data_IF_926202028024
#
_entry.id   IF_926202028024
#
_cell.length_a   1.000
_cell.length_b   1.000
_cell.length_c   1.000
_cell.angle_alpha   90.00
_cell.angle_beta   90.00
_cell.angle_gamma   90.00
#
_symmetry.space_group_name_H-M   'P 1'
#
loop_
_entity.id
_entity.type
_entity.pdbx_description
1 polymer ?
#
# COMPACT_ATOMS: atom_id res chain seq x y z
N UNK A 1 20.67 55.52 -15.20
CA UNK A 1 20.24 54.51 -16.28
C UNK A 1 21.71 53.95 -16.38
N UNK A 2 21.57 52.52 -15.69
CA UNK A 2 22.95 51.75 -15.68
C UNK A 2 22.56 51.10 -17.02
N UNK A 3 23.97 51.64 -18.50
CA UNK A 3 24.40 50.91 -19.25
C UNK A 3 24.29 49.41 -19.42
N UNK A 4 23.43 48.88 -20.28
CA UNK A 4 23.79 47.50 -20.24
C UNK A 4 25.03 46.41 -20.85
N UNK A 5 25.59 45.69 -20.32
CA UNK A 5 26.91 45.11 -20.73
C UNK A 5 26.70 43.76 -20.84
N UNK A 6 26.71 43.24 -22.16
CA UNK A 6 26.62 42.32 -23.03
C UNK A 6 27.88 41.43 -22.59
N UNK A 7 29.05 41.75 -22.48
CA UNK A 7 30.17 40.72 -22.29
C UNK A 7 30.10 40.00 -20.76
N UNK A 8 29.62 41.29 -20.10
CA UNK A 8 29.24 40.40 -18.54
C UNK A 8 28.06 39.84 -18.44
N UNK A 9 27.16 39.82 -19.09
CA UNK A 9 26.02 38.83 -19.35
C UNK A 9 25.95 37.89 -20.13
N UNK A 10 27.22 37.53 -20.90
CA UNK A 10 27.69 36.47 -21.64
C UNK A 10 28.21 35.70 -20.74
N UNK A 11 29.17 36.18 -20.13
CA UNK A 11 30.38 35.44 -19.34
C UNK A 11 29.18 34.28 -17.52
N UNK A 12 27.83 35.41 -17.52
CA UNK A 12 26.92 35.06 -16.39
C UNK A 12 26.26 33.73 -16.98
N UNK A 13 25.96 33.55 -18.78
CA UNK A 13 24.82 32.86 -19.16
C UNK A 13 25.85 31.31 -19.15
N UNK A 14 26.66 31.98 -19.74
CA UNK A 14 27.76 30.58 -19.42
C UNK A 14 28.06 29.88 -18.34
N UNK A 15 27.96 30.56 -17.18
CA UNK A 15 27.77 29.63 -16.06
C UNK A 15 26.12 28.90 -15.58
N UNK A 16 25.70 28.96 -16.70
CA UNK A 16 24.23 28.51 -16.82
C UNK A 16 24.34 27.06 -17.06
N UNK A 17 25.21 26.37 -17.86
CA UNK A 17 25.38 25.48 -18.03
C UNK A 17 26.60 24.55 -17.52
N UNK A 18 26.66 24.81 -16.00
CA UNK A 18 27.19 24.53 -14.91
C UNK A 18 26.86 22.42 -15.20
N UNK A 19 27.33 21.67 -14.30
CA UNK A 19 26.93 20.33 -13.77
C UNK A 19 26.23 20.04 -12.86
N UNK A 20 26.09 21.77 -11.98
CA UNK A 20 25.50 21.58 -10.57
C UNK A 20 24.29 22.49 -10.32
N UNK A 21 23.09 22.36 -10.31
CA UNK A 21 21.57 22.43 -10.50
C UNK A 21 21.90 23.99 -10.26
N UNK A 22 22.24 23.86 -8.74
CA UNK A 22 22.23 25.01 -7.76
C UNK A 22 23.02 26.16 -8.34
N UNK A 23 24.24 25.84 -8.63
CA UNK A 23 25.17 27.12 -9.57
C UNK A 23 24.09 27.49 -10.92
N UNK A 24 24.07 26.72 -11.50
CA UNK A 24 22.87 27.05 -12.88
C UNK A 24 21.92 27.56 -12.65
N UNK A 25 21.39 27.51 -11.55
CA UNK A 25 19.94 28.20 -11.07
C UNK A 25 19.86 29.90 -11.14
N UNK A 26 21.02 29.75 -10.32
CA UNK A 26 21.93 30.90 -9.17
C UNK A 26 22.15 31.91 -10.33
N UNK A 27 22.74 31.70 -11.42
CA UNK A 27 23.73 32.19 -13.15
C UNK A 27 22.02 32.91 -13.67
N UNK A 28 21.33 31.68 -14.04
CA UNK A 28 20.21 32.01 -14.89
C UNK A 28 19.09 33.27 -14.23
N UNK A 29 19.04 33.61 -12.97
CA UNK A 29 18.44 34.19 -11.85
C UNK A 29 19.46 35.64 -11.94
N UNK A 30 20.61 35.69 -12.26
CA UNK A 30 21.65 36.67 -11.98
C UNK A 30 21.92 37.08 -13.34
N UNK A 31 21.53 36.00 -14.58
CA UNK A 31 21.17 36.57 -15.76
C UNK A 31 20.15 37.94 -16.27
N UNK A 32 18.56 37.14 -15.67
CA UNK A 32 17.59 37.55 -15.49
C UNK A 32 17.81 39.20 -14.91
N UNK A 33 17.97 39.24 -13.57
CA UNK A 33 18.06 40.72 -13.01
C UNK A 33 18.58 41.13 -13.47
N UNK A 34 19.91 40.93 -14.42
CA UNK A 34 21.13 42.23 -15.45
C UNK A 34 20.27 42.60 -16.52
N UNK A 35 19.50 41.83 -17.52
CA UNK A 35 18.75 42.48 -17.91
C UNK A 35 16.70 43.08 -17.65
N UNK A 36 16.46 42.82 -16.65
CA UNK A 36 15.09 43.26 -15.44
C UNK A 36 16.07 45.23 -15.69
N UNK A 37 16.99 45.37 -14.79
CA UNK A 37 17.63 46.60 -14.82
C UNK A 37 18.47 47.55 -16.02
N UNK A 38 18.53 46.78 -17.15
CA UNK A 38 18.09 47.14 -18.01
C UNK A 38 17.16 47.29 -19.19
N UNK A 39 16.49 47.12 -18.89
CA UNK A 39 14.44 47.02 -18.81
C UNK A 39 14.08 46.33 -19.87
N UNK A 40 15.05 45.50 -20.67
CA UNK A 40 15.15 44.31 -21.50
C UNK A 40 14.56 42.99 -20.81
N UNK A 41 14.03 42.08 -22.01
CA UNK A 41 13.78 40.74 -21.37
C UNK A 41 14.69 39.74 -22.12
N UNK A 42 14.71 37.95 -21.93
CA UNK A 42 15.87 37.76 -22.84
C UNK A 42 15.31 37.04 -24.25
N UNK A 43 14.00 37.61 -24.42
CA UNK A 43 13.79 37.83 -25.93
C UNK A 43 13.90 38.64 -26.41
N UNK A 44 14.12 39.86 -26.27
CA UNK A 44 14.67 41.71 -26.49
C UNK A 44 16.32 41.06 -27.03
N UNK A 45 16.78 40.52 -26.28
CA UNK A 45 18.65 40.02 -26.63
C UNK A 45 18.73 39.25 -27.91
N UNK A 46 17.64 38.03 -27.75
CA UNK A 46 17.61 36.90 -29.19
C UNK A 46 17.24 37.85 -30.37
N UNK A 47 15.98 38.82 -30.59
CA UNK A 47 15.42 39.70 -31.24
C UNK A 47 16.80 40.55 -31.83
N UNK A 48 17.90 40.88 -31.11
CA UNK A 48 18.80 42.00 -31.70
C UNK A 48 20.06 41.34 -31.97
N UNK A 49 19.86 40.31 -31.76
CA UNK A 49 21.87 39.40 -32.49
C UNK A 49 22.02 38.88 -33.65
N UNK A 50 20.53 38.55 -34.39
CA UNK A 50 20.17 37.87 -35.59
C UNK A 50 19.46 38.09 -36.53
N UNK A 51 19.76 38.28 -37.67
CA UNK A 51 18.88 37.54 -38.65
C UNK A 51 18.45 36.62 -38.97
N UNK A 52 17.29 36.51 -39.47
CA UNK A 52 16.10 35.19 -39.64
C UNK A 52 16.92 34.37 -40.39
N UNK A 53 18.02 33.26 -39.15
CA UNK A 53 18.21 31.95 -39.61
C UNK A 53 16.82 31.25 -38.83
N UNK A 54 16.62 30.30 -40.47
CA UNK A 54 15.85 29.30 -39.63
C UNK A 54 16.10 28.00 -39.63
N UNK A 55 16.67 27.80 -38.24
CA UNK A 55 16.86 26.39 -37.29
C UNK A 55 16.12 25.39 -38.03
N UNK A 56 16.81 24.72 -39.09
CA UNK A 56 16.29 23.38 -38.98
C UNK A 56 15.98 22.75 -37.45
N UNK A 57 15.54 22.54 -36.77
CA UNK A 57 15.40 21.31 -35.54
C UNK A 57 16.07 20.54 -35.66
N UNK A 58 17.31 20.71 -35.01
CA UNK A 58 17.91 19.50 -34.76
C UNK A 58 17.22 18.25 -34.29
N UNK A 59 16.80 17.42 -35.20
CA UNK A 59 16.26 16.24 -34.36
C UNK A 59 16.75 15.59 -33.54
N UNK A 60 15.63 15.95 -32.15
CA UNK A 60 16.23 15.80 -30.89
C UNK A 60 17.03 14.14 -31.07
N UNK A 61 18.16 13.89 -30.61
CA UNK A 61 18.77 12.58 -29.67
C UNK A 61 17.62 11.91 -29.44
N UNK A 62 17.35 10.75 -29.88
CA UNK A 62 16.23 9.45 -29.83
C UNK A 62 16.46 9.14 -27.98
N UNK A 63 15.85 9.10 -27.77
CA UNK A 63 16.47 9.10 -26.25
C UNK A 63 16.35 7.46 -26.62
N UNK A 64 17.76 6.84 -26.26
CA UNK A 64 17.59 5.32 -26.00
C UNK A 64 17.65 5.13 -25.11
N UNK A 65 16.65 4.12 -24.81
CA UNK A 65 15.99 3.78 -23.82
C UNK A 65 17.05 3.00 -22.93
N UNK A 66 17.29 3.58 -21.80
CA UNK A 66 18.30 3.40 -20.88
C UNK A 66 18.64 2.04 -20.30
N UNK A 67 17.12 1.44 -20.44
CA UNK A 67 17.29 -0.55 -20.14
C UNK A 67 17.84 -0.89 -21.34
N UNK A 68 18.01 -0.64 -22.72
CA UNK A 68 18.51 -1.67 -23.58
C UNK A 68 19.50 -2.34 -23.64
N UNK A 69 19.38 -3.70 -23.68
CA UNK A 69 20.72 -4.72 -23.41
C UNK A 69 20.48 -4.87 -21.70
N UNK A 70 19.70 -4.54 -21.06
CA UNK A 70 19.97 -5.12 -19.48
C UNK A 70 19.30 -6.42 -19.66
N UNK A 71 18.53 -7.17 -20.12
CA UNK A 71 18.32 -8.62 -20.01
C UNK A 71 19.44 -9.40 -20.57
N UNK A 72 20.09 -9.11 -21.60
CA UNK A 72 21.42 -9.55 -22.05
C UNK A 72 22.46 -9.53 -20.95
N UNK A 73 22.95 -8.38 -20.63
CA UNK A 73 23.33 -8.20 -19.47
C UNK A 73 23.30 -9.34 -18.12
N UNK A 74 22.00 -9.13 -18.18
CA UNK A 74 21.59 -10.15 -16.98
C UNK A 74 22.04 -11.74 -17.44
N UNK A 75 21.67 -12.07 -18.46
CA UNK A 75 21.99 -13.28 -18.66
C UNK A 75 23.80 -13.63 -19.24
N UNK A 76 23.98 -12.70 -19.51
CA UNK A 76 25.79 -13.12 -19.59
C UNK A 76 26.31 -12.81 -17.62
N UNK A 77 25.53 -12.23 -16.98
CA UNK A 77 25.87 -12.16 -15.94
C UNK A 77 25.87 -13.69 -14.86
N UNK A 78 24.19 -14.11 -15.40
CA UNK A 78 23.07 -15.26 -14.36
C UNK A 78 23.12 -15.96 -15.85
N UNK A 79 23.90 -17.49 -16.46
CA UNK A 79 23.32 -17.50 -17.34
C UNK A 79 22.27 -18.28 -17.19
N UNK A 80 21.14 -18.65 -17.84
CA UNK A 80 19.49 -18.97 -17.69
C UNK A 80 18.92 -17.88 -16.72
N UNK A 81 18.92 -16.88 -16.68
CA UNK A 81 18.15 -15.44 -16.45
C UNK A 81 16.95 -15.37 -17.21
N UNK A 82 16.64 -15.21 -18.09
CA UNK A 82 15.90 -15.08 -18.81
C UNK A 82 14.66 -16.12 -19.22
N UNK A 83 15.39 -17.30 -19.35
CA UNK A 83 14.36 -18.83 -18.58
C UNK A 83 13.70 -18.78 -17.76
N UNK A 84 14.37 -18.42 -16.32
CA UNK A 84 13.90 -18.29 -14.59
C UNK A 84 13.05 -16.79 -14.84
N UNK A 85 13.21 -15.96 -15.51
CA UNK A 85 12.20 -14.75 -15.74
C UNK A 85 11.07 -14.97 -16.35
N UNK A 86 11.31 -15.64 -17.08
CA UNK A 86 10.09 -15.98 -18.39
C UNK A 86 9.23 -17.35 -17.62
N UNK A 87 9.74 -18.14 -17.13
CA UNK A 87 8.96 -19.20 -16.07
C UNK A 87 8.09 -18.45 -14.54
N UNK A 88 8.72 -17.99 -14.21
CA UNK A 88 8.43 -17.32 -13.09
C UNK A 88 7.24 -16.13 -13.69
N UNK A 89 7.19 -15.47 -14.72
CA UNK A 89 6.03 -15.05 -15.49
C UNK A 89 5.09 -15.43 -15.71
N UNK A 90 5.19 -16.91 -16.44
CA UNK A 90 4.64 -17.92 -16.60
C UNK A 90 3.71 -18.26 -15.84
N UNK A 91 4.07 -18.52 -14.57
CA UNK A 91 3.83 -19.06 -13.62
C UNK A 91 2.73 -17.72 -12.34
N UNK A 92 3.11 -16.72 -12.81
CA UNK A 92 2.41 -15.59 -12.58
C UNK A 92 0.55 -15.17 -13.36
N UNK A 93 1.52 -15.75 -14.37
CA UNK A 93 -0.03 -15.30 -15.59
C UNK A 93 -0.73 -16.33 -15.15
N UNK A 94 -0.58 -17.98 -15.00
CA UNK A 94 -1.23 -18.97 -14.51
C UNK A 94 -1.94 -18.51 -13.60
N UNK A 95 -1.39 -18.26 -12.42
CA UNK A 95 -1.90 -17.76 -11.25
C UNK A 95 -3.09 -16.77 -11.15
N UNK A 96 -2.69 -15.47 -11.83
CA UNK A 96 -3.71 -14.78 -12.11
C UNK A 96 -4.75 -15.41 -12.93
N UNK A 97 -4.64 -16.15 -14.16
CA UNK A 97 -6.13 -16.41 -15.15
C UNK A 97 -6.42 -17.74 -13.94
N UNK A 98 -6.02 -18.33 -13.52
CA UNK A 98 -6.83 -19.72 -12.51
C UNK A 98 -7.96 -18.62 -11.85
N UNK A 99 -7.11 -17.19 -10.57
CA UNK A 99 -7.84 -16.87 -9.63
C UNK A 99 -8.98 -16.24 -10.84
N UNK A 100 -8.77 -15.30 -11.96
CA UNK A 100 -9.73 -14.83 -12.52
C UNK A 100 -10.78 -15.75 -12.90
N UNK A 101 -10.44 -16.66 -13.02
CA UNK A 101 -11.33 -17.87 -13.59
C UNK A 101 -12.16 -18.19 -12.35
N UNK A 102 -11.82 -17.97 -10.84
CA UNK A 102 -12.82 -18.56 -9.74
C UNK A 102 -13.51 -17.42 -9.56
N UNK A 103 -13.04 -16.03 -9.51
CA UNK A 103 -13.87 -14.91 -9.42
C UNK A 103 -15.04 -14.46 -10.43
N UNK A 104 -14.58 -14.82 -11.69
CA UNK A 104 -16.02 -14.89 -12.93
C UNK A 104 -17.27 -16.53 -12.28
N UNK A 105 -16.01 -17.32 -12.07
CA UNK A 105 -17.65 -18.52 -11.55
C UNK A 105 -17.99 -18.00 -10.26
N UNK A 106 -17.57 -17.66 -9.28
CA UNK A 106 -18.24 -16.89 -7.85
C UNK A 106 -19.57 -15.76 -8.48
N UNK A 107 -18.97 -14.68 -9.17
CA UNK A 107 -20.10 -13.73 -9.59
C UNK A 107 -20.58 -14.51 -10.89
N UNK A 108 -20.60 -15.46 -11.35
CA UNK A 108 -21.19 -15.74 -12.72
C UNK A 108 -21.08 -15.30 -14.10
N UNK A 109 -20.35 -14.00 -13.76
CA UNK A 109 -19.92 -13.00 -15.39
C UNK A 109 -18.43 -12.13 -14.61
N UNK A 110 -17.75 -11.07 -15.41
CA UNK A 110 -16.41 -10.23 -15.11
C UNK A 110 -17.73 -9.35 -14.42
N UNK A 111 -18.50 -8.61 -15.40
CA UNK A 111 -19.34 -7.88 -15.65
C UNK A 111 -20.09 -7.41 -13.76
N UNK A 112 -20.90 -8.90 -13.28
CA UNK A 112 -21.39 -9.09 -11.98
C UNK A 112 -19.91 -8.91 -11.13
N UNK A 113 -18.60 -9.93 -11.39
CA UNK A 113 -17.93 -9.42 -10.24
C UNK A 113 -17.10 -7.88 -10.06
N UNK A 114 -17.65 -7.28 -11.12
CA UNK A 114 -16.89 -5.70 -10.92
C UNK A 114 -18.35 -4.29 -10.46
N UNK A 115 -19.44 -5.16 -10.38
CA UNK A 115 -20.75 -4.66 -10.08
C UNK A 115 -20.53 -3.74 -8.25
N UNK A 116 -20.94 -3.10 -7.93
CA UNK A 116 -20.84 -2.51 -6.54
C UNK A 116 -21.51 -3.52 -5.78
N UNK A 117 -21.14 -3.90 -4.57
CA UNK A 117 -21.71 -4.66 -3.51
C UNK A 117 -22.26 -3.74 -2.86
N UNK A 118 -22.92 -4.53 -1.67
CA UNK A 118 -24.22 -3.63 -1.08
C UNK A 118 -23.26 -2.74 -0.08
N UNK A 119 -22.21 -3.06 0.38
CA UNK A 119 -21.28 -2.08 1.30
C UNK A 119 -20.69 -1.22 0.65
N UNK A 120 -20.38 -1.41 -1.25
CA UNK A 120 -20.11 -0.11 -2.07
C UNK A 120 -20.74 1.13 -2.24
N UNK A 121 -22.50 0.22 -1.98
CA UNK A 121 -23.46 0.91 -2.48
C UNK A 121 -23.94 1.87 -1.05
N UNK A 122 -23.82 1.36 -0.36
CA UNK A 122 -23.66 2.28 1.17
C UNK A 122 -23.03 2.96 1.86
N UNK A 123 -21.58 3.26 1.54
CA UNK A 123 -21.03 4.35 1.91
C UNK A 123 -21.19 5.19 0.64
N UNK A 124 -21.54 4.81 -0.90
CA UNK A 124 -22.10 5.82 -1.71
C UNK A 124 -22.84 6.41 -1.62
N UNK A 125 -24.01 5.58 -0.94
CA UNK A 125 -25.21 6.55 -0.69
C UNK A 125 -24.57 7.84 0.46
N UNK A 126 -24.23 7.19 1.89
CA UNK A 126 -23.89 7.93 2.55
C UNK A 126 -22.86 9.38 2.30
N UNK A 127 -22.39 9.21 0.70
CA UNK A 127 -21.33 10.39 0.74
C UNK A 127 -22.63 11.62 0.25
N UNK A 128 -23.30 10.55 -0.56
CA UNK A 128 -24.09 11.45 -1.61
C UNK A 128 -23.54 12.76 -2.34
N UNK A 129 -24.08 14.01 -2.12
CA UNK A 129 -23.19 15.03 -3.12
C UNK A 129 -21.93 15.40 -2.90
N UNK A 130 -21.39 14.66 -1.73
CA UNK A 130 -19.57 14.79 -1.49
C UNK A 130 -19.21 14.75 -2.63
N UNK A 131 -19.52 13.36 -3.63
CA UNK A 131 -18.72 13.00 -4.39
C UNK A 131 -19.16 13.75 -6.11
N UNK A 132 -17.77 14.04 -6.13
CA UNK A 132 -17.30 14.45 -7.92
C UNK A 132 -17.54 13.27 -8.75
N UNK A 133 -19.11 13.30 -9.25
CA UNK A 133 -18.46 11.87 -10.24
C UNK A 133 -17.15 12.44 -11.66
N UNK A 134 -16.26 11.52 -12.09
CA UNK A 134 -15.24 11.33 -12.91
C UNK A 134 -15.78 11.22 -14.35
N UNK A 135 -15.42 11.50 -15.14
CA UNK A 135 -15.97 11.74 -16.43
C UNK A 135 -15.69 10.32 -17.06
N UNK A 136 -16.26 10.15 -18.56
CA UNK A 136 -15.64 8.65 -19.48
C UNK A 136 -14.06 9.47 -20.01
N UNK A 137 -13.53 8.17 -20.19
CA UNK A 137 -13.02 7.18 -20.25
C UNK A 137 -12.88 6.47 -18.63
N UNK A 138 -12.64 7.39 -17.97
CA UNK A 138 -12.48 6.82 -16.38
C UNK A 138 -13.60 6.53 -15.44
N UNK A 139 -14.30 6.59 -15.81
CA UNK A 139 -15.92 6.37 -15.52
C UNK A 139 -15.72 4.62 -15.58
N UNK A 140 -15.65 4.03 -14.23
CA UNK A 140 -15.99 2.23 -14.13
C UNK A 140 -17.43 2.72 -13.49
N UNK A 141 -18.32 2.20 -13.39
CA UNK A 141 -19.94 2.43 -13.30
C UNK A 141 -20.35 3.41 -13.56
N UNK A 142 -21.51 4.05 -13.54
CA UNK A 142 -22.08 5.51 -13.63
C UNK A 142 -21.34 6.63 -13.64
N UNK A 143 -20.33 6.38 -12.29
CA UNK A 143 -19.11 7.60 -12.20
C UNK A 143 -18.20 6.87 -11.32
N UNK A 144 -16.81 7.29 -12.10
CA UNK A 144 -15.78 6.60 -10.80
C UNK A 144 -15.84 8.19 -10.22
N UNK A 145 -15.05 8.47 -8.85
CA UNK A 145 -15.24 9.16 -7.96
C UNK A 145 -13.60 9.91 -8.49
N UNK A 146 -13.58 11.19 -8.61
CA UNK A 146 -12.77 11.63 -9.07
C UNK A 146 -12.35 12.47 -7.29
N UNK A 147 -13.12 13.05 -6.42
CA UNK A 147 -12.62 13.29 -5.16
C UNK A 147 -13.76 13.30 -4.52
N UNK A 148 -13.92 12.81 -3.21
CA UNK A 148 -14.31 13.08 -1.92
C UNK A 148 -14.07 14.56 -1.36
N UNK A 149 -14.83 15.60 -1.43
CA UNK A 149 -14.78 16.69 -0.52
C UNK A 149 -13.32 17.59 -0.61
N UNK A 150 -13.25 17.42 -1.99
CA UNK A 150 -11.89 18.16 -2.71
C UNK A 150 -10.81 17.47 -2.31
N UNK A 151 -10.80 16.21 -1.93
CA UNK A 151 -9.46 15.06 -1.61
C UNK A 151 -9.58 14.63 -2.92
N UNK A 152 -8.67 14.88 -4.09
CA UNK A 152 -7.93 14.08 -5.39
C UNK A 152 -6.57 13.49 -5.13
N UNK A 153 -6.39 12.29 -5.28
CA UNK A 153 -5.41 11.11 -5.26
C UNK A 153 -4.65 10.86 -4.22
N UNK A 154 -4.72 9.91 -3.67
CA UNK A 154 -3.63 8.90 -2.77
C UNK A 154 -3.11 9.92 -1.74
N UNK A 155 -3.80 11.00 -1.35
CA UNK A 155 -3.26 11.37 -0.12
C UNK A 155 -4.35 11.10 1.71
N UNK A 156 -3.47 10.52 2.19
CA UNK A 156 -3.99 9.53 3.65
C UNK A 156 -5.61 9.99 3.72
N UNK A 157 -5.97 9.23 4.67
CA UNK A 157 -7.38 9.63 4.92
C UNK A 157 -7.62 10.26 6.16
N UNK A 158 -6.30 10.93 7.01
CA UNK A 158 -6.17 11.96 7.52
C UNK A 158 -6.33 13.05 7.41
N UNK A 159 -6.37 13.26 6.12
CA UNK A 159 -6.77 14.99 5.36
C UNK A 159 -7.81 14.94 4.53
N UNK A 160 -8.47 14.12 5.01
CA UNK A 160 -10.45 13.97 3.90
C UNK A 160 -11.01 14.95 5.16
N UNK A 161 -12.14 15.36 4.83
CA UNK A 161 -12.45 16.43 5.37
C UNK A 161 -13.45 15.54 6.50
N UNK A 162 -13.74 16.46 7.66
CA UNK A 162 -14.24 16.18 8.82
C UNK A 162 -15.83 15.54 8.20
N UNK A 163 -16.54 16.19 7.50
CA UNK A 163 -17.72 15.62 6.76
C UNK A 163 -17.99 14.49 5.77
N UNK A 164 -16.75 14.25 5.24
CA UNK A 164 -16.67 12.72 4.65
C UNK A 164 -16.52 12.18 5.31
N UNK A 165 -15.85 11.54 6.43
CA UNK A 165 -15.46 11.20 7.49
C UNK A 165 -16.71 10.67 8.12
N UNK A 166 -17.27 11.61 8.44
CA UNK A 166 -18.86 11.14 9.20
C UNK A 166 -19.51 10.80 8.38
N UNK A 167 -19.28 10.97 7.22
CA UNK A 167 -20.92 10.11 6.31
C UNK A 167 -20.13 8.48 5.97
N UNK A 168 -18.64 8.14 5.91
CA UNK A 168 -18.33 7.01 5.60
C UNK A 168 -18.54 6.08 6.70
N UNK A 169 -18.35 6.94 8.24
CA UNK A 169 -18.97 6.22 9.10
C UNK A 169 -19.95 5.83 9.72
N UNK A 170 -20.77 6.43 8.91
CA UNK A 170 -22.36 5.92 9.39
C UNK A 170 -23.12 5.53 8.06
N UNK A 171 -21.84 5.16 6.91
CA UNK A 171 -22.77 4.27 6.05
C UNK A 171 -23.11 2.91 6.66
N UNK A 172 -22.22 2.22 7.47
CA UNK A 172 -22.95 1.00 8.42
C UNK A 172 -21.93 1.10 9.31
N UNK A 173 -22.71 0.43 10.46
CA UNK A 173 -21.51 0.24 11.88
C UNK A 173 -20.46 0.32 11.56
N UNK A 174 -19.70 0.78 12.38
CA UNK A 174 -18.14 0.59 12.36
C UNK A 174 -18.18 -0.79 13.51
N UNK A 175 -16.92 -1.52 13.17
CA UNK A 175 -16.00 -2.43 13.96
C UNK A 175 -15.77 -2.04 15.10
N UNK A 176 -16.06 -2.64 16.02
CA UNK A 176 -15.93 -1.94 17.82
C UNK A 176 -14.87 -2.81 18.35
N UNK A 177 -14.76 -4.25 17.61
CA UNK A 177 -13.43 -4.91 17.93
C UNK A 177 -12.25 -4.74 16.95
N UNK A 178 -10.76 -5.18 17.51
CA UNK A 178 -9.75 -5.09 16.74
C UNK A 178 -10.03 -6.61 15.81
N UNK A 179 -10.53 -7.50 15.68
CA UNK A 179 -10.68 -8.65 15.40
C UNK A 179 -11.78 -8.18 13.81
N UNK A 180 -13.13 -7.50 14.61
CA UNK A 180 -13.85 -7.35 13.39
C UNK A 180 -13.27 -6.29 12.00
N UNK A 181 -12.22 -5.11 12.89
CA UNK A 181 -11.70 -4.67 12.36
C UNK A 181 -10.69 -5.03 11.31
N UNK A 182 -9.97 -5.92 11.69
CA UNK A 182 -9.36 -6.72 10.45
C UNK A 182 -10.44 -7.45 9.69
N UNK A 183 -11.31 -8.17 10.18
CA UNK A 183 -12.53 -9.08 9.29
C UNK A 183 -12.88 -8.18 7.97
N UNK A 184 -13.37 -6.78 8.58
CA UNK A 184 -13.81 -6.03 7.63
C UNK A 184 -12.63 -5.51 6.49
N UNK A 185 -11.20 -5.18 7.02
CA UNK A 185 -10.19 -4.64 6.30
C UNK A 185 -10.20 -5.75 5.37
N UNK A 186 -9.88 -7.06 5.43
CA UNK A 186 -9.56 -8.25 4.82
C UNK A 186 -10.68 -8.30 3.65
N UNK A 187 -11.97 -7.99 3.82
CA UNK A 187 -12.94 -8.28 2.98
C UNK A 187 -12.40 -7.16 2.28
N UNK A 188 -12.33 -5.91 2.46
CA UNK A 188 -12.11 -5.12 1.27
C UNK A 188 -10.97 -5.00 0.38
N UNK A 189 -9.58 -5.89 0.52
CA UNK A 189 -8.63 -6.21 0.48
C UNK A 189 -8.91 -7.24 -0.86
N UNK A 190 -9.83 -8.32 -0.47
CA UNK A 190 -10.34 -9.33 -1.19
C UNK A 190 -11.20 -8.67 -2.15
N UNK A 191 -12.02 -7.70 -1.89
CA UNK A 191 -12.80 -7.27 -2.81
C UNK A 191 -12.17 -6.44 -3.84
N UNK A 192 -11.50 -5.43 -3.20
CA UNK A 192 -10.16 -5.09 -4.66
C UNK A 192 -9.08 -6.09 -5.48
N UNK A 193 -9.20 -7.00 -4.81
CA UNK A 193 -8.34 -8.00 -5.88
C UNK A 193 -9.41 -8.55 -7.08
N UNK A 194 -10.73 -9.48 -5.99
CA UNK A 194 -11.37 -9.56 -7.26
C UNK A 194 -12.05 -8.71 -8.18
N UNK A 195 -11.99 -7.39 -7.85
CA UNK A 195 -12.45 -6.62 -8.57
C UNK A 195 -11.10 -6.00 -9.74
N UNK A 196 -10.04 -6.28 -9.40
CA UNK A 196 -8.65 -6.30 -10.38
C UNK A 196 -8.72 -7.56 -11.28
N UNK A 197 -8.83 -8.67 -10.55
CA UNK A 197 -8.59 -9.76 -11.36
C UNK A 197 -9.74 -9.73 -12.73
N UNK A 198 -11.22 -9.35 -11.94
CA UNK A 198 -12.21 -9.45 -13.01
C UNK A 198 -12.13 -8.89 -14.58
N UNK A 199 -11.01 -7.38 -14.20
CA UNK A 199 -10.89 -6.72 -15.53
C UNK A 199 -9.51 -7.34 -16.20
N UNK A 200 -9.18 -8.13 -15.50
CA UNK A 200 -7.85 -8.11 -15.74
C UNK A 200 -6.91 -6.80 -15.82
N UNK A 201 -7.07 -5.78 -15.30
CA UNK A 201 -6.16 -4.85 -14.73
C UNK A 201 -4.91 -4.80 -14.32
N UNK A 202 -3.73 -4.28 -14.78
CA UNK A 202 -2.05 -4.57 -14.53
C UNK A 202 -1.99 -3.27 -14.39
N UNK A 203 -2.36 -1.96 -13.57
CA UNK A 203 -1.76 -0.95 -14.18
C UNK A 203 -1.46 0.04 -12.58
N UNK A 204 -1.76 -1.36 -11.76
CA UNK A 204 -1.14 -0.97 -10.01
C UNK A 204 -1.99 -0.13 -9.03
N UNK A 205 -3.07 0.51 -10.08
CA UNK A 205 -3.78 1.49 -9.50
C UNK A 205 -5.02 0.74 -8.32
N UNK A 206 -5.46 1.49 -7.34
CA UNK A 206 -6.39 0.71 -6.50
C UNK A 206 -7.86 0.51 -7.22
N UNK A 207 -8.16 -0.76 -7.16
CA UNK A 207 -9.62 -1.33 -8.20
C UNK A 207 -10.77 -0.40 -7.50
N UNK A 208 -10.84 -0.69 -6.04
CA UNK A 208 -11.71 -0.04 -5.58
C UNK A 208 -12.27 1.34 -6.12
N UNK A 209 -13.68 2.12 -5.62
CA UNK A 209 -14.09 3.07 -5.76
C UNK A 209 -13.45 3.66 -4.34
N UNK A 210 -13.36 5.36 -4.69
CA UNK A 210 -12.73 6.35 -3.49
C UNK A 210 -13.31 6.33 -2.62
N UNK A 211 -15.09 6.30 -2.79
CA UNK A 211 -15.92 5.75 -1.31
C UNK A 211 -15.85 4.36 -0.70
N UNK A 212 -14.96 3.29 -1.34
CA UNK A 212 -14.36 2.22 -0.69
C UNK A 212 -13.46 1.99 -0.35
N UNK A 213 -12.50 2.50 -0.72
CA UNK A 213 -10.99 2.50 -0.81
C UNK A 213 -11.35 3.55 0.56
N UNK A 214 -12.10 4.43 1.25
CA UNK A 214 -11.94 5.47 2.35
C UNK A 214 -12.43 5.14 3.22
N UNK A 215 -13.13 3.57 3.04
CA UNK A 215 -13.86 3.23 4.03
C UNK A 215 -12.99 1.74 4.70
N UNK A 216 -12.01 1.44 3.57
CA UNK A 216 -11.16 0.09 3.61
C UNK A 216 -10.06 0.79 4.79
N UNK A 217 -9.26 2.35 4.77
CA UNK A 217 -8.62 3.25 4.96
C UNK A 217 -8.88 3.33 6.45
N UNK A 218 -9.96 3.94 6.30
CA UNK A 218 -11.14 4.37 7.52
C UNK A 218 -10.77 2.96 9.01
N UNK A 219 -11.54 2.05 8.17
CA UNK A 219 -11.10 0.57 9.09
C UNK A 219 -9.55 -0.22 9.30
N UNK A 220 -9.07 0.12 8.56
CA UNK A 220 -7.25 0.17 8.59
C UNK A 220 -6.73 1.12 10.20
N UNK A 221 -7.46 2.20 10.13
CA UNK A 221 -6.59 3.02 10.73
C UNK A 221 -7.10 2.56 11.92
N UNK A 222 -8.72 2.17 12.35
CA UNK A 222 -9.44 1.12 13.59
C UNK A 222 -8.39 0.64 14.34
N UNK A 223 -8.27 -0.84 12.71
CA UNK A 223 -7.27 -1.76 13.46
C UNK A 223 -5.90 -1.52 14.03
N UNK A 224 -5.46 -0.97 13.01
CA UNK A 224 -3.94 -0.16 13.61
C UNK A 224 -4.05 0.66 14.53
N UNK A 225 -4.56 1.41 15.21
CA UNK A 225 -4.10 2.65 16.00
C UNK A 225 -5.35 3.22 17.04
N UNK A 226 -6.63 2.69 16.79
CA UNK A 226 -7.65 3.54 17.22
C UNK A 226 -8.68 3.32 18.05
N UNK A 227 -8.10 1.36 17.91
CA UNK A 227 -9.31 0.60 18.65
C UNK A 227 -8.75 -0.26 19.97
N UNK A 228 -9.06 0.17 21.21
CA UNK A 228 -8.38 -0.51 22.29
C UNK A 228 -8.16 -1.66 22.58
N UNK A 229 -7.28 -2.15 22.57
CA UNK A 229 -6.78 -4.22 22.75
C UNK A 229 -7.54 -3.70 24.04
N UNK A 230 -8.55 -5.00 24.33
CA UNK A 230 -9.29 -5.16 25.39
C UNK A 230 -8.67 -6.67 26.52
N UNK A 231 -7.59 -7.34 25.55
CA UNK A 231 -7.18 -8.71 26.37
C UNK A 231 -5.96 -8.78 25.43
N UNK A 232 -4.71 -9.81 26.15
CA UNK A 232 -3.82 -9.96 25.75
C UNK A 232 -3.67 -10.43 23.64
N UNK A 233 -5.09 -11.44 23.45
CA UNK A 233 -5.00 -12.28 22.11
C UNK A 233 -5.19 -11.00 21.35
N UNK A 234 -5.80 -9.55 21.60
CA UNK A 234 -5.75 -8.52 20.61
C UNK A 234 -4.57 -7.74 20.60
N UNK A 235 -3.90 -7.84 21.80
CA UNK A 235 -2.16 -7.33 21.55
C UNK A 235 -1.63 -8.14 20.55
N UNK A 236 -1.40 -9.46 21.12
CA UNK A 236 -0.72 -10.40 19.86
C UNK A 236 -1.28 -10.39 18.05
N UNK A 237 -2.19 -10.37 18.46
CA UNK A 237 -2.54 -10.11 17.11
C UNK A 237 -2.23 -8.73 16.47
N UNK A 238 -2.21 -7.75 17.12
CA UNK A 238 -1.74 -6.68 16.50
C UNK A 238 -0.19 -6.40 16.40
N UNK A 239 0.12 -7.35 17.13
CA UNK A 239 1.66 -7.55 16.88
C UNK A 239 1.88 -8.59 16.14
N UNK A 240 1.59 -9.23 15.32
CA UNK A 240 1.84 -10.34 14.73
C UNK A 240 1.12 -9.04 13.20
N UNK A 241 0.14 -8.06 13.48
CA UNK A 241 -0.15 -7.58 11.76
C UNK A 241 0.97 -6.74 11.70
N UNK A 242 1.68 -6.01 12.63
CA UNK A 242 2.28 -5.20 12.54
C UNK A 242 3.75 -5.58 11.82
N UNK A 243 4.29 -6.93 12.08
CA UNK A 243 5.12 -7.59 11.91
C UNK A 243 4.88 -7.88 10.54
N UNK A 244 4.00 -8.58 10.07
CA UNK A 244 3.94 -8.86 8.68
C UNK A 244 3.68 -7.86 7.80
N UNK A 245 3.41 -6.62 8.14
CA UNK A 245 3.54 -5.18 7.04
C UNK A 245 4.77 -5.22 6.51
N UNK A 246 6.39 -5.99 7.49
CA UNK A 246 7.54 -5.42 6.56
C UNK A 246 7.55 -4.05 6.06
N UNK A 247 6.78 -3.06 7.57
CA UNK A 247 7.36 -1.93 7.45
C UNK A 247 7.57 -1.34 8.81
N UNK A 248 8.20 -0.15 9.18
CA UNK A 248 8.71 0.44 10.43
C UNK A 248 7.50 1.56 10.22
N UNK A 249 6.79 1.40 11.57
CA UNK A 249 5.52 2.34 11.76
C UNK A 249 5.34 2.64 12.71
N UNK A 250 6.06 3.91 13.42
CA UNK A 250 6.07 4.38 14.60
C UNK A 250 4.63 4.24 15.32
N UNK A 251 3.42 4.47 14.49
CA UNK A 251 2.36 5.26 14.79
C UNK A 251 1.40 3.50 15.40
N UNK A 252 1.81 2.70 15.12
CA UNK A 252 1.61 0.98 15.12
C UNK A 252 2.12 0.63 16.61
N UNK A 253 3.62 1.07 16.39
CA UNK A 253 4.28 0.75 17.74
C UNK A 253 3.68 1.52 19.15
N UNK A 254 3.73 2.55 18.69
CA UNK A 254 2.97 3.35 19.90
C UNK A 254 1.29 2.92 20.70
N UNK A 255 1.32 2.62 19.73
CA UNK A 255 -0.58 1.90 19.65
C UNK A 255 -0.52 0.87 20.70
N UNK A 256 0.17 -0.52 20.47
CA UNK A 256 1.24 -1.60 20.85
C UNK A 256 1.38 -1.35 21.74
N UNK A 257 2.54 -0.63 21.96
CA UNK A 257 2.61 -0.04 23.80
C UNK A 257 1.22 0.39 24.78
N UNK A 258 0.64 1.67 24.07
CA UNK A 258 -0.24 1.83 24.51
C UNK A 258 -1.57 0.94 25.46
N UNK A 259 -1.74 -0.18 24.25
CA UNK A 259 -2.56 -0.97 24.88
C UNK A 259 -1.77 -2.10 25.75
N UNK A 260 -0.63 -2.08 25.55
CA UNK A 260 0.26 -2.75 27.07
C UNK A 260 0.34 -2.25 28.10
N UNK A 261 0.19 -0.65 27.67
CA UNK A 261 -0.02 -0.28 29.28
C UNK A 261 -0.98 -0.60 30.02
N UNK A 262 -1.76 -0.56 29.19
CA UNK A 262 -3.27 -0.35 29.87
C UNK A 262 -3.94 -1.75 30.22
N UNK A 263 -3.13 -2.91 29.49
CA UNK A 263 -3.56 -4.31 30.06
C UNK A 263 -2.64 -4.10 31.75
N UNK A 264 -1.66 -3.41 31.04
CA UNK A 264 -0.81 -4.15 32.97
C UNK A 264 -1.48 -2.76 33.96
N UNK A 265 -1.69 -1.94 33.79
CA UNK A 265 -2.64 -1.02 34.84
C UNK A 265 -4.07 -1.86 35.44
N UNK A 266 -5.05 -2.16 34.44
CA UNK A 266 -5.71 -2.37 34.30
C UNK A 266 -6.09 -4.01 34.76
N UNK A 267 -4.69 -4.66 34.57
CA UNK A 267 -4.70 -6.57 34.92
C UNK A 267 -5.47 -6.21 36.28
N UNK A 268 -6.38 -7.01 36.93
CA UNK A 268 -6.48 -7.33 38.50
C UNK A 268 -5.28 -7.95 39.34
N UNK A 269 -4.43 -6.56 39.83
CA UNK A 269 -3.58 -6.98 40.72
C UNK A 269 -3.62 -8.39 41.79
N UNK A 270 -3.09 -9.36 40.95
CA UNK A 270 -3.63 -10.68 41.57
C UNK A 270 -2.37 -9.98 43.00
N UNK A 271 -3.66 -10.31 44.15
CA UNK A 271 -2.96 -9.62 45.49
C UNK A 271 -2.62 -10.59 45.59
N UNK A 272 -1.73 -11.56 45.63
CA UNK A 272 -0.66 -12.46 46.15
C UNK A 272 -0.19 -11.65 47.27
N UNK A 273 -1.19 -11.42 48.61
CA UNK A 273 -0.54 -11.40 49.80
C UNK A 273 -0.44 -13.21 50.23
N UNK A 274 0.83 -13.38 49.99
CA UNK A 274 1.21 -14.80 50.18
C UNK A 274 0.57 -15.57 51.59
N UNK A 275 -0.30 -15.79 51.27
CA UNK A 275 -0.77 -16.85 52.25
C UNK A 275 0.69 -18.45 52.15
N UNK A 276 1.45 -18.20 53.17
CA UNK A 276 2.80 -19.10 52.79
C UNK A 276 2.06 -20.91 52.48
N UNK A 277 3.00 -21.17 51.30
CA UNK A 277 2.31 -22.40 51.10
C UNK A 277 1.74 -23.46 52.64
N UNK A 278 1.22 -24.16 52.49
CA UNK A 278 0.35 -24.91 53.48
C UNK A 278 1.35 -25.82 53.08
N UNK A 279 2.15 -26.24 54.33
CA UNK A 279 3.17 -27.81 53.37
C UNK A 279 2.18 -28.59 54.02
N UNK A 280 1.94 -29.27 52.94
CA UNK A 280 1.09 -30.27 52.65
C UNK A 280 1.93 -31.30 53.61
N UNK A 281 1.35 -32.00 54.50
CA UNK A 281 2.30 -33.16 55.12
C UNK A 281 2.75 -34.20 54.34
N UNK A 282 3.94 -34.80 54.20
CA UNK A 282 4.61 -35.43 53.34
C UNK A 282 3.92 -36.66 53.46
N UNK A 283 3.16 -37.67 52.94
CA UNK A 283 2.13 -38.63 52.66
C UNK A 283 3.56 -39.46 52.26
N UNK A 284 4.22 -40.13 53.43
CA UNK A 284 5.39 -41.64 53.42
C UNK A 284 4.15 -42.69 52.57
N UNK A 285 5.84 -42.87 51.50
CA UNK A 285 5.38 -43.72 50.45
C UNK A 285 4.84 -45.15 50.99
N UNK A 286 3.54 -45.48 50.48
CA UNK A 286 3.46 -47.09 50.52
C UNK A 286 4.05 -47.74 49.37
N UNK A 287 4.46 -48.70 50.21
CA UNK A 287 5.68 -50.28 49.20
C UNK A 287 5.01 -50.81 48.16
N UNK A 288 6.27 -50.44 47.23
CA UNK A 288 5.81 -51.08 45.70
C UNK A 288 4.63 -52.52 45.80
N UNK A 289 3.69 -52.06 44.82
CA UNK A 289 2.79 -53.33 44.55
C UNK A 289 3.38 -53.47 42.97
N UNK A 290 3.90 -54.61 42.51
CA UNK A 290 3.54 -55.17 41.43
C UNK A 290 2.83 -54.78 40.07
N UNK A 291 3.25 -54.61 39.16
CA UNK A 291 2.40 -54.56 37.87
C UNK A 291 1.47 -55.63 37.52
N UNK A 292 0.35 -55.58 36.67
CA UNK A 292 -0.39 -56.44 36.02
C UNK A 292 0.27 -55.69 34.67
N UNK A 293 0.60 -57.31 33.85
CA UNK A 293 0.79 -57.19 32.60
C UNK A 293 -0.45 -56.92 31.80
N UNK A 294 -0.11 -56.02 30.57
CA UNK A 294 -1.15 -55.69 29.94
C UNK A 294 -1.47 -57.02 28.39
N UNK A 295 -1.86 -57.75 28.29
CA UNK A 295 -2.55 -58.38 27.29
C UNK A 295 -3.10 -57.70 25.81
N UNK A 296 -2.65 -56.72 25.61
CA UNK A 296 -3.42 -56.42 24.32
C UNK A 296 -2.29 -55.42 23.13
N UNK A 297 -1.16 -55.74 23.29
CA UNK A 297 0.12 -55.73 22.30
C UNK A 297 0.29 -57.07 21.52
N UNK A 298 -1.07 -57.26 20.81
CA UNK A 298 -0.98 -58.43 19.76
C UNK A 298 -1.62 -57.86 18.91
N UNK A 299 -1.10 -57.88 17.62
CA UNK A 299 -1.89 -58.05 16.62
C UNK A 299 -2.16 -56.71 15.85
N UNK A 300 -1.08 -56.26 15.13
CA UNK A 300 -1.13 -55.31 13.76
C UNK A 300 0.12 -55.46 13.11
N UNK A 301 0.93 -56.82 12.26
CA UNK A 301 1.37 -56.86 10.91
C UNK A 301 1.41 -58.66 10.26
N UNK A 302 0.55 -58.88 10.16
CA UNK A 302 1.36 -59.88 8.70
C UNK A 302 1.08 -58.97 7.41
N UNK A 303 2.31 -58.64 6.26
CA UNK A 303 2.67 -59.69 5.33
C UNK A 303 2.16 -59.35 4.38
N UNK A 304 3.08 -58.86 2.78
CA UNK A 304 3.22 -59.26 2.13
C UNK A 304 2.48 -60.17 1.28
N UNK A 305 2.27 -59.74 -0.69
CA UNK A 305 1.77 -60.75 -1.00
C UNK A 305 1.16 -59.41 -2.67
N UNK A 306 1.99 -59.17 -3.61
CA UNK A 306 2.24 -60.27 -4.73
C UNK A 306 1.33 -60.10 -5.62
N UNK A 307 1.70 -59.58 -7.12
CA UNK A 307 1.19 -58.44 -8.12
C UNK A 307 0.01 -60.45 -8.63
N UNK A 308 -0.91 -59.95 -9.71
CA UNK A 308 -0.70 -60.19 -10.98
C UNK A 308 -0.27 -59.23 -12.31
#
# INVERSE_FOLDING_TARGET
MTTFNADRFAKVLALASSDHDGEALAALRKARDMLKAAGKTFSDVIAEEAPVVVYAQPTAPTFTDIFTGFEDRMEEMEPGWKAKRAAEQAERTRKRAAYRKAVIEKYGSAEAAVAPCWREQKVRAALGSLITPCEQPWARWTHHIENIGHCGDFFGFKEVSQQVRAAIETAYTLPTTIQDAHAEYEAWREREREIEAAENWQTGDTALDLAAYGRMERVRMLLETELPARDLSDLLFRSRYYRALECQDDRIEAAIHRDLESLVMHAPHATSVGAPPSRRPRKTKPKAATAPADPRQRDLFPENGATP
#
